data_IF_915623292439
#
_entry.id   IF_915623292439
#
_cell.length_a   1.000
_cell.length_b   1.000
_cell.length_c   1.000
_cell.angle_alpha   90.00
_cell.angle_beta   90.00
_cell.angle_gamma   90.00
#
_symmetry.space_group_name_H-M   'P 1'
#
loop_
_entity.id
_entity.type
_entity.pdbx_description
1 polymer ?
#
# COMPACT_ATOMS: atom_id res chain seq x y z
N UNK A 1 27.74 8.38 15.84
CA UNK A 1 27.33 7.23 16.47
C UNK A 1 26.14 7.71 16.37
N UNK A 2 24.92 7.08 15.69
CA UNK A 2 24.83 6.56 14.89
C UNK A 2 23.83 6.34 13.66
N UNK A 3 24.53 6.19 12.16
CA UNK A 3 24.14 6.71 11.16
C UNK A 3 23.54 5.30 10.83
N UNK A 4 22.58 4.41 11.64
CA UNK A 4 21.84 3.25 11.21
C UNK A 4 20.48 3.26 11.69
N UNK A 5 19.89 3.34 10.68
CA UNK A 5 17.74 3.27 11.18
C UNK A 5 17.80 2.14 12.23
N UNK A 6 16.75 2.46 12.70
CA UNK A 6 15.94 1.44 13.74
C UNK A 6 15.92 0.22 13.34
N UNK A 7 15.71 -0.06 11.44
CA UNK A 7 15.61 -1.24 11.43
C UNK A 7 16.68 -2.03 10.73
N UNK A 8 17.72 -1.77 11.31
CA UNK A 8 19.42 -1.44 10.54
C UNK A 8 19.11 -1.65 8.82
N UNK A 9 18.99 -0.91 7.81
CA UNK A 9 18.87 -0.54 6.75
C UNK A 9 19.50 0.43 6.44
N UNK A 10 20.11 0.72 5.33
CA UNK A 10 20.69 1.95 4.56
C UNK A 10 19.49 2.90 3.95
N UNK A 11 19.48 3.74 4.12
CA UNK A 11 18.44 4.92 3.32
C UNK A 11 18.34 4.20 1.81
N UNK A 12 19.28 3.87 1.25
CA UNK A 12 19.28 3.12 -0.37
C UNK A 12 18.08 1.90 -0.33
N UNK A 13 18.82 0.88 0.54
CA UNK A 13 17.39 -0.48 0.76
C UNK A 13 15.97 -0.23 1.26
N UNK A 14 15.95 0.77 2.33
CA UNK A 14 14.75 1.21 2.64
C UNK A 14 14.01 1.78 1.46
N UNK A 15 14.53 2.49 0.54
CA UNK A 15 13.89 3.15 -0.71
C UNK A 15 13.29 2.41 -1.50
N UNK A 16 14.37 1.27 -2.22
CA UNK A 16 14.14 0.12 -3.07
C UNK A 16 12.90 -0.69 -2.37
N UNK A 17 12.99 -1.29 -1.67
CA UNK A 17 11.93 -1.70 -0.89
C UNK A 17 10.36 -0.68 -0.60
N UNK A 18 10.59 0.16 -0.33
CA UNK A 18 9.37 1.18 -0.45
C UNK A 18 8.98 1.33 -1.70
N UNK A 19 9.42 1.47 -2.95
CA UNK A 19 9.25 1.59 -4.48
C UNK A 19 8.02 0.33 -5.08
N UNK A 20 8.72 -1.28 -4.60
CA UNK A 20 8.06 -2.26 -5.04
C UNK A 20 6.73 -2.52 -3.62
N UNK A 21 6.98 -1.92 -2.52
CA UNK A 21 5.76 -2.01 -1.50
C UNK A 21 4.81 -1.15 -2.27
N UNK A 22 5.27 0.21 -2.66
CA UNK A 22 4.25 1.30 -3.16
C UNK A 22 3.37 0.66 -4.34
N UNK A 23 4.22 0.06 -5.05
CA UNK A 23 3.36 -0.40 -6.29
C UNK A 23 2.50 -1.53 -6.51
N UNK A 24 2.84 -2.23 -5.23
CA UNK A 24 1.92 -3.07 -4.95
C UNK A 24 0.71 -2.77 -4.22
N UNK A 25 0.80 -1.99 -2.94
CA UNK A 25 -0.07 -1.14 -2.15
C UNK A 25 -1.50 -0.89 -3.41
N UNK A 26 -0.56 0.35 -4.60
CA UNK A 26 -1.30 1.18 -5.44
C UNK A 26 -2.27 0.07 -5.87
N UNK A 27 -1.50 -1.04 -6.84
CA UNK A 27 -2.53 -2.13 -7.27
C UNK A 27 -3.92 -2.56 -6.73
N UNK A 28 -3.13 -2.77 -4.96
CA UNK A 28 -4.05 -3.72 -4.50
C UNK A 28 -5.57 -2.76 -4.04
N UNK A 29 -5.47 -1.37 -3.45
CA UNK A 29 -6.26 -0.68 -3.50
C UNK A 29 -7.08 -0.17 -4.37
N UNK A 30 -6.00 -0.02 -5.85
CA UNK A 30 -7.09 0.16 -6.95
C UNK A 30 -8.34 -0.74 -7.40
N UNK A 31 -7.78 -1.83 -7.65
CA UNK A 31 -9.01 -3.12 -7.13
C UNK A 31 -9.44 -3.52 -6.28
N UNK A 32 -9.56 -3.60 -4.75
CA UNK A 32 -10.17 -2.97 -3.84
C UNK A 32 -11.19 -1.92 -4.25
N UNK A 33 -11.17 -0.73 -4.36
CA UNK A 33 -11.61 0.34 -4.56
C UNK A 33 -13.12 -0.06 -5.69
N UNK A 34 -12.35 -0.48 -6.92
CA UNK A 34 -13.55 -1.56 -7.67
C UNK A 34 -14.45 -1.92 -7.43
N UNK A 35 -14.00 -3.31 -6.71
CA UNK A 35 -14.59 -4.41 -5.79
C UNK A 35 -15.56 -3.50 -4.69
N UNK A 36 -15.15 -2.84 -4.23
CA UNK A 36 -16.54 -1.82 -3.03
C UNK A 36 -17.66 -1.59 -3.78
N UNK A 37 -16.79 -0.37 -4.80
CA UNK A 37 -18.13 0.52 -5.75
C UNK A 37 -19.39 -0.22 -6.29
N UNK A 38 -18.50 -1.45 -6.95
CA UNK A 38 -19.47 -3.10 -7.55
C UNK A 38 -20.25 -3.88 -6.95
N UNK A 39 -20.16 -3.85 -5.43
CA UNK A 39 -20.40 -4.39 -3.85
C UNK A 39 -21.64 -3.25 -3.79
N UNK A 40 -21.42 -2.01 -3.34
CA UNK A 40 -22.03 -0.45 -3.23
C UNK A 40 -23.14 -1.30 -4.07
N UNK A 41 -22.90 -0.65 -5.54
CA UNK A 41 -23.93 -0.86 -6.79
C UNK A 41 -25.08 -1.98 -6.75
N UNK A 42 -24.85 -2.82 -5.77
CA UNK A 42 -25.52 -4.18 -6.02
C UNK A 42 -26.41 -4.32 -4.51
N UNK A 43 -25.56 -4.14 -3.58
CA UNK A 43 -26.39 -4.51 -2.13
C UNK A 43 -25.20 -2.76 -1.02
N UNK A 44 -26.33 -2.06 -1.52
CA UNK A 44 -25.45 -1.13 -0.63
C UNK A 44 -26.08 -0.97 0.93
N UNK A 45 -25.05 -0.17 1.63
CA UNK A 45 -24.20 -0.90 2.58
C UNK A 45 -25.14 0.41 4.05
N UNK A 46 -24.81 1.25 2.98
CA UNK A 46 -25.32 2.44 3.97
C UNK A 46 -26.81 3.56 3.48
N UNK A 47 -27.76 2.30 3.32
CA UNK A 47 -29.63 2.91 3.14
C UNK A 47 -29.99 2.71 4.35
#
# INVERSE_FOLDING_TARGET
MSGKSVSGLTDEEAQEFHTYYMQGLVGFTAIAVIAHILVWAWRPWFH
#
